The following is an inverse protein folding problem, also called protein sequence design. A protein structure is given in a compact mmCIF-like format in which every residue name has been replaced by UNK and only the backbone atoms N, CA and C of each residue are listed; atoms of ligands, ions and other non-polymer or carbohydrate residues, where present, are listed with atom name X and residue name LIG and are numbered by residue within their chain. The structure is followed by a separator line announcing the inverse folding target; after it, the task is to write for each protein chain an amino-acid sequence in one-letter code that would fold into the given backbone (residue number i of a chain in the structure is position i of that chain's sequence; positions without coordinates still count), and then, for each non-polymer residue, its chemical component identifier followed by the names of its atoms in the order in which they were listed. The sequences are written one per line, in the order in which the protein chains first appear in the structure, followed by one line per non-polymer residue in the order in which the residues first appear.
data_IF_314122924253
#
_entry.id   IF_314122924253
#
_cell.length_a   1.000
_cell.length_b   1.000
_cell.length_c   1.000
_cell.angle_alpha   90.00
_cell.angle_beta   90.00
_cell.angle_gamma   90.00
#
_symmetry.space_group_name_H-M   'P 1'
#
loop_
_entity.id
_entity.type
_entity.pdbx_description
1 polymer ?
#
# COMPACT_ATOMS: atom_id res chain seq x y z
N UNK A 1 -22.90 3.31 26.32
CA UNK A 1 -21.74 3.24 26.48
C UNK A 1 -20.43 3.44 25.06
N UNK A 2 -20.02 4.43 24.77
CA UNK A 2 -19.90 5.38 23.95
C UNK A 2 -19.28 4.11 22.32
N UNK A 3 -19.60 4.57 20.79
CA UNK A 3 -19.45 3.86 19.49
C UNK A 3 -17.47 3.87 19.56
N UNK A 4 -17.51 2.87 19.30
CA UNK A 4 -15.99 2.73 19.35
C UNK A 4 -15.54 3.20 17.78
N UNK A 5 -15.67 4.43 17.34
CA UNK A 5 -15.50 4.85 15.78
C UNK A 5 -13.62 4.32 15.77
N UNK A 6 -13.48 3.90 15.01
CA UNK A 6 -12.41 2.87 14.86
C UNK A 6 -11.76 3.67 13.76
N UNK A 7 -10.51 4.07 14.10
CA UNK A 7 -9.84 5.12 13.29
C UNK A 7 -9.80 4.57 11.74
N UNK A 8 -9.70 3.23 12.21
CA UNK A 8 -8.92 2.62 10.44
C UNK A 8 -10.22 0.91 10.25
N UNK A 9 -11.52 1.48 9.87
CA UNK A 9 -12.51 0.58 9.66
C UNK A 9 -12.16 -0.82 8.68
N UNK A 10 -11.70 -0.29 7.79
CA UNK A 10 -11.10 -1.07 6.42
C UNK A 10 -10.20 -2.36 7.43
N UNK A 11 -8.80 -1.93 7.91
CA UNK A 11 -7.75 -2.49 8.74
C UNK A 11 -8.80 -3.56 9.74
N UNK A 12 -9.78 -3.26 10.39
CA UNK A 12 -10.63 -3.82 11.16
C UNK A 12 -11.26 -4.93 10.53
N UNK A 13 -11.95 -4.90 9.56
CA UNK A 13 -12.66 -5.71 8.53
C UNK A 13 -11.77 -7.08 8.11
N UNK A 14 -10.16 -6.22 8.00
CA UNK A 14 -9.29 -7.34 7.11
C UNK A 14 -8.75 -8.31 8.02
N UNK A 15 -8.47 -8.05 9.51
CA UNK A 15 -8.08 -8.33 10.62
C UNK A 15 -9.53 -9.49 10.77
N UNK A 16 -10.24 -9.15 11.18
CA UNK A 16 -11.97 -10.29 11.37
C UNK A 16 -11.90 -11.17 10.40
N UNK A 17 -11.92 -10.95 9.15
CA UNK A 17 -11.89 -11.82 7.65
C UNK A 17 -10.33 -12.50 8.22
N UNK A 18 -9.82 -12.13 8.58
CA UNK A 18 -8.24 -12.88 8.73
C UNK A 18 -8.68 -14.28 9.80
N UNK A 19 -9.57 -13.93 10.60
CA UNK A 19 -9.74 -14.90 11.75
C UNK A 19 -9.62 -14.25 13.47
N UNK A 20 -9.13 -12.80 13.14
CA UNK A 20 -8.97 -12.19 14.83
C UNK A 20 -10.02 -12.05 15.54
N UNK A 21 -9.86 -12.25 16.38
CA UNK A 21 -11.34 -11.65 17.28
C UNK A 21 -11.67 -10.53 17.29
N UNK A 22 -12.84 -10.04 17.33
CA UNK A 22 -13.35 -8.26 17.09
C UNK A 22 -12.35 -7.18 18.48
N UNK A 23 -12.46 -8.03 19.67
CA UNK A 23 -11.26 -6.75 20.65
C UNK A 23 -10.06 -6.57 19.93
N UNK A 24 -9.23 -7.99 19.59
CA UNK A 24 -8.10 -7.98 19.17
C UNK A 24 -7.70 -7.26 17.51
N UNK A 25 -8.86 -6.95 16.75
CA UNK A 25 -8.88 -6.51 15.56
C UNK A 25 -9.44 -5.08 15.87
N UNK A 26 -9.93 -4.96 17.00
CA UNK A 26 -10.14 -3.33 17.37
C UNK A 26 -8.93 -2.84 17.84
N UNK A 27 -8.62 -3.48 18.67
CA UNK A 27 -7.01 -2.99 19.13
C UNK A 27 -5.97 -2.44 18.22
N UNK A 28 -5.79 -3.40 17.43
CA UNK A 28 -5.10 -3.54 16.14
C UNK A 28 -5.27 -2.33 15.16
N UNK A 29 -6.98 -2.46 15.12
CA UNK A 29 -6.84 -1.11 14.01
C UNK A 29 -7.04 0.63 14.74
N UNK A 30 -7.05 0.81 16.10
CA UNK A 30 -6.91 1.86 16.70
C UNK A 30 -5.93 1.94 17.11
N UNK A 31 -4.73 1.26 17.02
CA UNK A 31 -3.40 1.05 17.11
C UNK A 31 -2.68 2.60 15.84
N UNK A 32 -2.59 3.73 16.54
CA UNK A 32 -1.83 4.78 15.49
C UNK A 32 -0.70 3.96 14.64
N UNK A 33 -0.55 3.79 13.56
CA UNK A 33 0.30 3.42 12.49
C UNK A 33 -0.04 2.31 12.22
N UNK A 34 -0.78 1.43 12.32
CA UNK A 34 -0.97 -0.39 11.45
C UNK A 34 -2.04 1.12 10.15
N UNK A 35 -1.38 1.74 8.89
CA UNK A 35 -1.86 2.58 8.37
C UNK A 35 -2.13 0.58 7.26
N UNK A 36 -3.22 -0.21 7.33
CA UNK A 36 -3.49 -0.79 6.33
C UNK A 36 -4.37 -0.34 4.86
N UNK A 37 -3.71 0.69 5.09
CA UNK A 37 -4.08 0.80 3.15
C UNK A 37 -3.44 -0.45 2.63
N UNK A 38 -4.52 -1.45 2.06
CA UNK A 38 -4.45 -2.57 1.12
C UNK A 38 -3.19 -2.99 0.05
N UNK A 39 -2.49 -2.70 0.30
CA UNK A 39 -1.48 -2.51 -1.06
C UNK A 39 0.15 -3.07 0.00
N UNK A 40 0.01 -4.13 0.32
CA UNK A 40 1.60 -4.75 0.79
C UNK A 40 2.57 -5.05 -0.48
N UNK A 41 1.92 -4.58 -1.53
CA UNK A 41 3.50 -4.59 -2.33
C UNK A 41 4.08 -3.37 -2.00
N UNK A 42 5.64 -3.58 -1.99
CA UNK A 42 6.35 -2.26 -1.94
C UNK A 42 5.73 -1.35 -2.62
N UNK A 43 5.11 -0.09 -1.93
CA UNK A 43 5.17 1.38 -3.03
C UNK A 43 6.02 1.36 -3.65
N UNK A 44 5.72 1.41 -5.03
CA UNK A 44 6.76 2.09 -5.84
C UNK A 44 7.72 3.37 -5.97
N UNK A 45 7.01 4.22 -4.80
CA UNK A 45 7.55 5.30 -4.04
C UNK A 45 9.17 4.53 -3.27
N UNK A 46 8.93 3.64 -2.51
CA UNK A 46 9.50 2.63 -1.63
C UNK A 46 11.41 2.47 -2.58
N UNK A 47 10.80 2.18 -3.47
CA UNK A 47 11.71 1.10 -5.05
C UNK A 47 12.66 2.02 -5.38
N UNK A 48 14.06 2.01 -5.59
CA UNK A 48 15.18 2.74 -6.33
C UNK A 48 14.85 2.91 -7.53
N UNK A 49 15.17 4.12 -8.24
CA UNK A 49 14.97 4.74 -9.78
C UNK A 49 15.18 3.27 -10.36
N UNK A 50 16.50 2.86 -10.26
CA UNK A 50 17.07 1.34 -11.00
C UNK A 50 16.20 0.38 -11.44
N UNK A 51 15.62 0.09 -9.85
CA UNK A 51 14.26 -0.77 -9.66
C UNK A 51 13.27 -0.56 -10.74
N UNK A 52 12.52 0.45 -10.58
CA UNK A 52 11.80 1.32 -11.05
C UNK A 52 11.66 1.09 -12.96
N UNK A 53 13.16 1.59 -12.63
CA UNK A 53 13.49 1.53 -14.52
C UNK A 53 13.23 0.28 -15.00
N UNK A 54 14.22 -1.12 -14.03
CA UNK A 54 14.06 -2.22 -14.54
C UNK A 54 12.50 -2.76 -14.78
N UNK A 55 11.70 -2.53 -13.85
CA UNK A 55 10.20 -2.83 -13.80
C UNK A 55 9.62 -2.36 -15.02
N UNK A 56 9.75 -1.01 -15.37
CA UNK A 56 9.51 -0.25 -16.78
C UNK A 56 9.99 -0.81 -17.89
N UNK A 57 11.16 -1.67 -17.64
CA UNK A 57 11.53 -2.56 -18.95
C UNK A 57 10.94 -3.39 -19.03
N UNK A 58 10.80 -4.72 -18.29
CA UNK A 58 9.49 -5.67 -17.94
C UNK A 58 8.73 -5.46 -19.06
N UNK A 59 7.87 -4.14 -18.40
CA UNK A 59 6.64 -4.21 -18.65
C UNK A 59 6.45 -3.42 -19.97
N UNK A 60 7.79 -2.73 -20.48
CA UNK A 60 7.37 -2.23 -21.63
C UNK A 60 7.20 -1.21 -22.06
N UNK A 61 7.29 -0.16 -20.77
CA UNK A 61 7.32 1.43 -20.86
C UNK A 61 7.97 2.18 -21.91
N UNK A 62 7.51 2.97 -22.82
CA UNK A 62 8.52 3.71 -23.63
C UNK A 62 9.21 4.95 -22.86
N UNK A 63 10.05 5.33 -23.68
CA UNK A 63 10.49 6.63 -23.06
C UNK A 63 10.96 6.46 -21.33
N UNK A 64 11.19 5.45 -20.82
CA UNK A 64 11.71 5.10 -19.66
C UNK A 64 13.01 5.44 -19.40
N UNK A 65 13.79 5.75 -20.11
CA UNK A 65 15.43 6.01 -20.31
C UNK A 65 15.91 7.73 -19.59
N UNK A 66 14.02 8.07 -20.44
CA UNK A 66 14.67 9.68 -20.16
C UNK A 66 13.44 10.13 -18.69
N UNK A 67 12.67 9.12 -18.53
CA UNK A 67 12.06 9.43 -17.46
C UNK A 67 12.63 9.40 -15.92
N UNK A 68 12.19 10.14 -14.78
CA UNK A 68 12.65 10.47 -13.62
C UNK A 68 11.91 9.44 -12.78
N UNK A 69 12.56 9.28 -11.44
CA UNK A 69 11.78 8.24 -10.84
C UNK A 69 10.09 8.68 -10.66
N UNK A 70 9.96 9.78 -10.27
CA UNK A 70 8.42 9.99 -9.96
C UNK A 70 7.98 9.40 -11.18
N UNK A 71 8.50 9.57 -12.56
CA UNK A 71 7.82 9.63 -13.62
C UNK A 71 7.31 8.12 -13.96
N UNK A 72 8.56 7.71 -13.88
CA UNK A 72 8.68 5.80 -13.87
C UNK A 72 7.42 5.02 -12.77
N UNK A 73 6.97 5.80 -10.88
CA UNK A 73 6.57 5.34 -10.39
C UNK A 73 5.05 5.64 -11.30
N UNK A 74 4.82 7.38 -11.58
CA UNK A 74 3.57 7.44 -12.22
C UNK A 74 3.30 6.26 -13.65
N UNK A 75 4.16 6.02 -14.38
CA UNK A 75 4.18 5.26 -15.37
C UNK A 75 3.44 3.42 -15.40
N UNK A 76 4.25 3.25 -14.26
CA UNK A 76 3.95 1.87 -13.57
C UNK A 76 3.28 2.06 -12.87
N UNK A 77 2.47 2.99 -12.18
CA UNK A 77 1.26 2.66 -11.90
C UNK A 77 -0.06 3.08 -12.68
N UNK A 78 0.06 3.61 -13.73
CA UNK A 78 -0.90 3.31 -14.93
C UNK A 78 -1.07 2.66 -16.24
N UNK A 79 0.16 1.64 -15.78
CA UNK A 79 0.42 0.61 -16.77
C UNK A 79 -0.42 -0.78 -16.24
#
# INVERSE_FOLDING_TARGET
MPDPETKNKEQYQILLKKGYNQENALRIANTPGSGVKGDKTKSYEEWTKDELYQEARIVGIPGRSYMSKKSLIKSLRKN
#
